data_IF_431096843165
#
_entry.id   IF_431096843165
#
_cell.length_a   1.000
_cell.length_b   1.000
_cell.length_c   1.000
_cell.angle_alpha   90.00
_cell.angle_beta   90.00
_cell.angle_gamma   90.00
#
_symmetry.space_group_name_H-M   'P 1'
#
loop_
_entity.id
_entity.type
_entity.pdbx_description
1 polymer ?
#
# COMPACT_ATOMS: atom_id res chain seq x y z
N UNK A 1 -3.39 -1.71 -8.18
CA UNK A 1 -4.34 -0.03 -7.13
C UNK A 1 -2.86 0.55 -7.17
N UNK A 2 -3.62 2.05 -7.65
CA UNK A 2 -2.22 2.98 -7.39
C UNK A 2 -2.72 3.34 -5.91
N UNK A 3 -1.79 4.20 -5.49
CA UNK A 3 -1.43 4.80 -4.22
C UNK A 3 -2.40 5.92 -3.78
N UNK A 4 -3.07 6.37 -5.13
CA UNK A 4 -4.12 7.57 -5.17
C UNK A 4 -5.55 6.52 -4.22
N UNK A 5 -5.75 5.31 -5.02
CA UNK A 5 -6.95 4.85 -4.72
C UNK A 5 -7.02 4.12 -2.97
N UNK A 6 -5.67 3.98 -2.75
CA UNK A 6 -5.38 3.69 -0.99
C UNK A 6 -5.58 4.93 -0.15
N UNK A 7 -5.27 5.80 -0.86
CA UNK A 7 -5.74 6.93 -0.40
C UNK A 7 -7.07 7.63 0.07
N UNK A 8 -7.84 7.41 -0.79
CA UNK A 8 -9.12 7.41 -1.21
C UNK A 8 -10.09 7.05 -0.17
N UNK A 9 -10.05 5.22 -0.21
CA UNK A 9 -10.33 4.11 0.92
C UNK A 9 -9.68 4.86 2.38
N UNK A 10 -8.42 5.01 2.65
CA UNK A 10 -8.33 6.06 3.62
C UNK A 10 -9.21 6.27 4.56
N UNK A 11 -9.40 7.84 3.21
CA UNK A 11 -10.06 8.72 3.87
C UNK A 11 -11.92 8.96 3.90
N UNK A 12 -12.25 7.38 2.91
CA UNK A 12 -13.55 6.76 3.76
C UNK A 12 -13.26 6.38 4.79
N UNK A 13 -12.99 5.63 5.15
CA UNK A 13 -12.82 4.49 6.30
C UNK A 13 -12.87 5.86 8.11
N UNK A 14 -11.55 6.60 7.39
CA UNK A 14 -11.51 8.09 8.33
C UNK A 14 -13.00 8.62 8.68
N UNK A 15 -13.65 9.09 7.46
CA UNK A 15 -15.20 9.66 7.73
C UNK A 15 -15.76 8.58 8.37
N UNK A 16 -16.06 7.95 7.99
CA UNK A 16 -17.33 6.92 8.29
C UNK A 16 -16.50 6.48 10.08
N UNK A 17 -15.62 6.57 10.63
CA UNK A 17 -15.08 6.65 11.60
C UNK A 17 -15.36 7.29 12.56
N UNK A 18 -15.36 8.84 12.05
CA UNK A 18 -15.75 10.31 12.72
C UNK A 18 -16.85 10.11 12.75
N UNK A 19 -17.72 9.64 11.74
CA UNK A 19 -19.43 10.01 11.42
C UNK A 19 -19.92 9.00 12.60
N UNK A 20 -19.35 7.77 13.04
CA UNK A 20 -19.91 6.79 14.08
C UNK A 20 -19.19 7.35 15.25
N UNK A 21 -18.27 7.92 15.42
CA UNK A 21 -18.24 8.71 16.91
C UNK A 21 -19.44 10.31 16.62
N UNK A 22 -19.46 10.79 15.83
CA UNK A 22 -20.49 12.17 15.83
C UNK A 22 -20.90 12.13 14.66
N UNK A 23 -21.78 11.87 14.54
CA UNK A 23 -22.76 11.23 13.56
C UNK A 23 -23.94 13.12 13.06
N UNK A 24 -23.48 13.90 13.35
CA UNK A 24 -23.42 15.11 13.13
C UNK A 24 -22.35 15.62 12.03
N UNK A 25 -20.97 14.98 11.81
CA UNK A 25 -20.36 15.56 11.07
C UNK A 25 -20.36 15.10 9.79
N UNK A 26 -20.52 16.01 8.90
CA UNK A 26 -21.29 16.30 7.48
C UNK A 26 -19.58 16.02 6.55
N UNK A 27 -19.62 16.24 5.13
CA UNK A 27 -18.46 16.00 4.82
C UNK A 27 -17.90 17.36 4.88
N UNK A 28 -18.47 18.43 4.79
CA UNK A 28 -18.20 19.92 4.69
C UNK A 28 -17.16 19.93 6.48
N UNK A 29 -17.61 19.54 7.55
CA UNK A 29 -16.58 19.28 8.70
C UNK A 29 -15.70 18.72 8.56
N UNK A 30 -15.50 17.39 7.68
CA UNK A 30 -14.53 16.46 7.30
C UNK A 30 -13.11 16.94 6.76
N UNK A 31 -14.18 18.08 5.84
CA UNK A 31 -12.56 18.82 5.08
C UNK A 31 -12.27 19.36 5.45
N UNK A 32 -13.16 20.42 6.83
CA UNK A 32 -12.16 21.18 7.72
C UNK A 32 -11.20 20.64 8.45
N UNK A 33 -11.39 19.43 9.07
CA UNK A 33 -10.26 18.80 9.82
C UNK A 33 -9.14 18.25 8.84
N UNK A 34 -9.34 18.20 7.58
CA UNK A 34 -7.89 18.08 6.66
C UNK A 34 -7.57 19.36 6.14
N UNK A 35 -7.73 20.11 6.70
CA UNK A 35 -7.27 21.72 6.12
C UNK A 35 -7.31 21.97 4.10
N UNK A 36 -8.94 21.28 4.09
CA UNK A 36 -9.10 21.36 2.32
C UNK A 36 -10.56 22.02 2.26
N UNK A 37 -10.71 23.04 1.06
CA UNK A 37 -12.27 22.68 0.68
C UNK A 37 -13.45 21.46 0.72
N UNK A 38 -14.19 21.85 1.06
CA UNK A 38 -15.55 21.06 0.57
C UNK A 38 -15.67 20.35 -1.06
N UNK A 39 -14.96 21.26 -1.60
CA UNK A 39 -14.89 20.78 -3.20
C UNK A 39 -13.73 20.10 -3.70
N UNK A 40 -12.41 20.40 -2.70
CA UNK A 40 -11.62 20.09 -2.85
C UNK A 40 -11.81 18.39 -2.34
N UNK A 41 -12.53 18.17 -1.27
CA UNK A 41 -12.72 16.52 -0.39
C UNK A 41 -13.64 15.73 -1.71
N UNK A 42 -14.38 16.52 -1.80
CA UNK A 42 -15.29 15.70 -2.68
C UNK A 42 -14.81 15.19 -4.32
N UNK A 43 -14.22 16.60 -4.98
CA UNK A 43 -13.43 15.72 -6.16
C UNK A 43 -12.02 15.16 -5.66
N UNK A 44 -11.42 15.02 -4.60
CA UNK A 44 -10.15 13.69 -4.17
C UNK A 44 -11.32 12.56 -3.90
N UNK A 45 -12.27 12.29 -2.94
CA UNK A 45 -13.06 11.16 -2.36
C UNK A 45 -13.61 10.96 -4.17
N UNK A 46 -14.02 11.53 -5.07
CA UNK A 46 -14.80 11.09 -6.17
C UNK A 46 -13.68 9.91 -7.61
N UNK A 47 -12.04 10.46 -7.50
CA UNK A 47 -11.07 10.22 -7.96
C UNK A 47 -11.38 11.29 -9.21
N UNK A 48 -12.10 12.56 -9.09
CA UNK A 48 -11.83 14.30 -9.74
C UNK A 48 -10.49 14.41 -9.78
N UNK A 49 -9.68 14.42 -8.70
CA UNK A 49 -8.85 15.11 -8.21
C UNK A 49 -7.61 14.50 -7.83
N UNK A 50 -6.73 13.92 -8.49
CA UNK A 50 -5.24 13.86 -7.84
C UNK A 50 -4.50 14.32 -7.10
N UNK A 51 -4.07 14.18 -5.52
CA UNK A 51 -3.59 14.95 -5.17
C UNK A 51 -1.90 14.93 -5.10
N UNK A 52 -0.85 16.02 -4.57
CA UNK A 52 0.04 15.34 -4.71
C UNK A 52 0.34 14.05 -3.11
N UNK A 53 1.23 13.48 -3.47
CA UNK A 53 1.99 12.74 -2.37
C UNK A 53 1.92 14.03 -1.13
N UNK A 54 3.17 14.99 -0.53
CA UNK A 54 2.81 15.60 0.01
C UNK A 54 1.91 16.45 0.04
N UNK A 55 0.73 17.01 -0.28
CA UNK A 55 -0.24 17.43 0.23
C UNK A 55 -1.39 16.59 0.64
N UNK A 56 -1.42 14.83 0.10
CA UNK A 56 -1.74 14.12 0.83
C UNK A 56 -1.21 13.62 2.57
N UNK A 57 0.03 13.72 2.87
CA UNK A 57 0.31 13.42 4.19
C UNK A 57 0.59 14.47 5.40
N UNK A 58 0.46 15.74 4.43
CA UNK A 58 -0.47 16.68 4.90
C UNK A 58 -2.09 16.96 5.18
N UNK A 59 -2.71 15.95 4.80
CA UNK A 59 -4.17 15.84 4.90
C UNK A 59 -4.18 14.49 6.16
N UNK A 60 -3.47 13.49 5.91
CA UNK A 60 -3.40 11.90 6.67
C UNK A 60 -2.62 12.64 7.64
N UNK A 61 -2.49 13.80 8.33
CA UNK A 61 -1.63 14.19 9.73
C UNK A 61 -2.65 14.82 10.22
N UNK A 62 -3.62 14.98 10.05
CA UNK A 62 -4.86 16.00 10.74
C UNK A 62 -5.75 14.77 11.30
N UNK A 63 -5.41 13.78 10.92
CA UNK A 63 -5.88 12.46 11.32
C UNK A 63 -5.84 11.81 12.33
N UNK A 64 -6.01 11.31 13.37
CA UNK A 64 -5.63 10.15 14.03
C UNK A 64 -5.50 8.24 13.39
N UNK A 65 -4.73 8.35 12.33
CA UNK A 65 -5.02 6.86 10.99
C UNK A 65 -3.33 5.89 11.99
N UNK A 66 -3.69 4.64 11.93
CA UNK A 66 -3.05 3.79 12.81
C UNK A 66 -1.73 3.63 12.60
N UNK A 67 -0.63 3.91 12.80
CA UNK A 67 0.67 4.11 11.84
C UNK A 67 1.07 3.33 10.83
N UNK A 68 0.58 1.77 10.86
CA UNK A 68 0.62 0.34 9.99
C UNK A 68 0.02 1.59 8.68
N UNK A 69 -1.37 1.79 8.74
CA UNK A 69 -1.89 2.49 7.69
C UNK A 69 -1.38 3.40 7.10
N UNK A 70 -0.63 4.47 7.63
CA UNK A 70 0.01 5.36 7.26
C UNK A 70 1.38 5.00 6.54
N UNK A 71 2.22 4.00 7.29
CA UNK A 71 3.27 3.50 6.74
C UNK A 71 2.99 2.63 5.13
N UNK A 72 1.79 2.16 4.87
CA UNK A 72 1.11 1.57 4.00
C UNK A 72 1.43 2.76 3.17
N UNK A 73 0.63 3.83 3.18
CA UNK A 73 0.58 4.79 1.89
C UNK A 73 2.03 5.25 1.80
N UNK A 74 2.13 5.70 2.59
CA UNK A 74 3.97 6.23 2.32
C UNK A 74 4.96 5.31 1.53
N UNK A 75 4.75 3.77 1.62
CA UNK A 75 5.62 3.18 0.59
C UNK A 75 4.96 3.10 -0.38
N UNK A 76 3.64 2.82 -0.68
CA UNK A 76 2.85 2.84 -1.91
C UNK A 76 3.63 4.41 -2.80
N UNK A 77 3.73 5.61 -2.24
CA UNK A 77 4.07 6.92 -2.35
C UNK A 77 5.22 6.83 -3.22
N UNK A 78 5.88 5.91 -2.81
CA UNK A 78 7.81 6.13 -2.83
C UNK A 78 8.04 4.95 -3.48
N UNK A 79 6.99 3.79 -3.95
CA UNK A 79 6.78 2.75 -4.42
C UNK A 79 6.33 2.46 -5.66
N UNK A 80 5.81 3.55 -6.33
CA UNK A 80 4.71 3.34 -8.05
C UNK A 80 4.79 2.12 -8.73
N UNK A 81 4.54 0.89 -8.20
CA UNK A 81 4.63 -0.62 -8.62
C UNK A 81 3.78 -0.56 -10.03
N UNK A 82 4.59 -0.42 -11.51
CA UNK A 82 3.77 -0.74 -12.52
C UNK A 82 2.87 -1.81 -12.23
N UNK A 83 2.00 -2.49 -11.81
CA UNK A 83 1.25 -3.98 -12.04
C UNK A 83 0.54 -3.82 -13.33
N UNK A 84 1.23 -3.75 -14.66
CA UNK A 84 0.87 -3.71 -15.71
C UNK A 84 -0.31 -5.04 -16.01
N UNK A 85 -1.63 -4.99 -16.54
CA UNK A 85 -2.21 -6.23 -16.03
C UNK A 85 -1.64 -7.25 -17.37
N UNK A 86 -0.92 -7.27 -17.72
CA UNK A 86 0.14 -8.38 -18.87
C UNK A 86 1.06 -8.69 -18.04
N UNK A 87 1.12 -9.92 -17.29
CA UNK A 87 1.05 -10.97 -18.50
C UNK A 87 0.43 -12.18 -17.66
N UNK A 88 -0.48 -12.90 -18.56
CA UNK A 88 -1.30 -14.48 -17.81
C UNK A 88 -0.26 -14.95 -16.72
N UNK A 89 -0.55 -15.00 -15.64
CA UNK A 89 0.43 -16.11 -14.85
C UNK A 89 -0.18 -17.18 -15.21
N UNK A 90 1.40 -17.96 -15.59
CA UNK A 90 1.50 -18.89 -16.41
C UNK A 90 2.97 -19.26 -16.04
N UNK A 91 3.31 -20.14 -15.20
CA UNK A 91 4.65 -20.91 -14.98
C UNK A 91 5.18 -20.05 -13.76
N UNK A 92 5.43 -20.60 -12.77
CA UNK A 92 6.37 -20.74 -11.80
C UNK A 92 7.85 -19.64 -12.06
N UNK A 93 7.66 -18.79 -11.50
CA UNK A 93 8.96 -17.48 -11.30
C UNK A 93 9.60 -18.04 -10.51
N UNK A 94 11.17 -18.30 -11.09
CA UNK A 94 11.89 -18.39 -10.39
C UNK A 94 13.07 -17.24 -10.00
N UNK A 95 12.99 -16.50 -9.03
CA UNK A 95 14.32 -15.59 -8.61
C UNK A 95 15.26 -16.10 -8.51
N UNK A 96 16.81 -15.99 -9.00
CA UNK A 96 17.79 -16.08 -8.00
C UNK A 96 18.25 -15.05 -7.66
N UNK A 97 18.20 -14.67 -6.66
CA UNK A 97 19.52 -13.39 -6.03
C UNK A 97 20.51 -14.27 -5.79
N UNK A 98 21.49 -13.15 -5.97
CA UNK A 98 23.07 -13.21 -6.50
C UNK A 98 23.61 -12.18 -5.33
N UNK A 99 24.28 -12.55 -4.40
CA UNK A 99 24.80 -11.47 -3.63
C UNK A 99 25.06 -12.15 -2.11
N UNK A 100 25.78 -10.65 -1.23
CA UNK A 100 26.25 -10.94 -0.37
C UNK A 100 24.71 -11.55 0.88
N UNK A 101 25.00 -12.23 2.01
CA UNK A 101 24.38 -12.96 3.26
C UNK A 101 23.67 -11.92 3.39
N UNK A 102 24.52 -11.08 3.67
CA UNK A 102 23.90 -9.14 4.29
C UNK A 102 22.97 -9.20 3.67
N UNK A 103 22.97 -9.21 2.39
CA UNK A 103 21.99 -8.40 0.99
C UNK A 103 20.87 -9.06 0.99
N UNK A 104 21.12 -10.71 1.17
CA UNK A 104 19.70 -11.47 0.89
C UNK A 104 19.12 -11.82 2.19
N UNK A 105 19.34 -11.18 3.16
CA UNK A 105 18.67 -11.32 4.33
C UNK A 105 17.72 -9.90 4.46
N UNK A 106 18.15 -9.21 4.09
CA UNK A 106 17.24 -7.45 3.77
C UNK A 106 16.48 -7.85 2.45
N UNK A 107 16.91 -7.91 1.21
CA UNK A 107 15.98 -9.01 0.44
C UNK A 107 15.00 -9.50 0.90
N UNK A 108 15.43 -10.74 1.54
CA UNK A 108 14.28 -11.66 1.94
C UNK A 108 13.68 -11.44 2.92
N UNK A 109 13.85 -10.16 3.79
CA UNK A 109 12.52 -9.81 5.09
C UNK A 109 11.27 -8.82 4.24
N UNK A 110 12.11 -7.88 3.01
CA UNK A 110 11.37 -7.20 2.23
C UNK A 110 10.32 -7.92 1.41
N UNK A 111 10.62 -8.85 0.61
CA UNK A 111 10.05 -9.98 0.01
C UNK A 111 9.28 -10.84 0.63
N UNK A 112 9.07 -11.31 1.96
CA UNK A 112 8.77 -11.84 3.07
C UNK A 112 7.01 -10.68 3.05
N UNK A 113 7.52 -9.99 3.21
CA UNK A 113 6.44 -8.62 4.25
C UNK A 113 5.78 -8.83 2.55
N UNK A 114 6.04 -8.39 1.48
CA UNK A 114 5.58 -8.70 -0.11
C UNK A 114 4.34 -10.18 -0.18
N UNK A 115 5.01 -10.99 -0.33
CA UNK A 115 4.37 -12.39 -0.23
C UNK A 115 3.48 -12.63 0.92
N UNK A 116 3.67 -12.19 2.07
CA UNK A 116 2.75 -12.52 2.93
C UNK A 116 1.18 -11.59 2.61
N UNK A 117 1.37 -10.04 1.92
CA UNK A 117 0.62 -9.43 2.11
C UNK A 117 -0.10 -9.78 0.69
N UNK A 118 0.35 -10.72 -0.46
CA UNK A 118 -0.26 -11.13 -1.70
C UNK A 118 -1.03 -12.15 -1.41
N UNK A 119 -0.68 -12.89 0.09
CA UNK A 119 -1.49 -14.28 0.44
C UNK A 119 -1.03 -15.36 -0.73
N UNK A 120 0.56 -15.30 -0.74
CA UNK A 120 1.43 -16.25 -1.71
C UNK A 120 2.14 -16.99 -0.22
N UNK A 121 1.67 -18.01 -0.76
CA UNK A 121 2.87 -19.00 0.11
C UNK A 121 3.96 -19.45 -0.56
N UNK A 122 5.69 -19.24 0.19
CA UNK A 122 6.72 -19.34 -0.44
C UNK A 122 7.62 -20.42 0.26
N UNK A 123 8.69 -21.23 -0.26
CA UNK A 123 9.58 -21.84 0.15
C UNK A 123 10.67 -21.38 -0.22
N UNK A 124 11.72 -20.21 1.05
CA UNK A 124 12.73 -20.10 0.30
C UNK A 124 14.07 -21.50 1.05
N UNK A 125 14.83 -21.55 0.09
CA UNK A 125 15.86 -22.53 0.54
C UNK A 125 17.08 -22.11 -0.04
N UNK A 126 17.86 -22.18 0.70
CA UNK A 126 19.31 -21.82 0.66
C UNK A 126 20.54 -22.82 0.23
N UNK A 127 20.81 -23.22 -0.91
CA UNK A 127 21.89 -24.14 -1.37
C UNK A 127 23.09 -23.59 -1.34
N UNK A 128 24.80 -23.64 -1.20
CA UNK A 128 26.04 -23.51 -1.63
C UNK A 128 26.13 -22.46 -2.43
N UNK A 129 26.83 -21.39 -1.65
CA UNK A 129 27.38 -20.12 -2.11
C UNK A 129 27.14 -18.99 -2.67
N UNK A 130 25.81 -19.59 -3.69
CA UNK A 130 24.91 -18.10 -4.07
C UNK A 130 23.99 -18.49 -3.45
N UNK A 131 23.24 -17.23 -2.60
CA UNK A 131 21.68 -17.54 -1.89
C UNK A 131 20.87 -17.46 -2.68
N UNK A 132 20.19 -18.53 -2.89
CA UNK A 132 19.03 -18.74 -3.98
C UNK A 132 18.14 -18.70 -3.24
N UNK A 133 16.97 -18.24 -3.64
CA UNK A 133 15.30 -17.63 -2.94
C UNK A 133 14.45 -18.04 -4.22
N UNK A 134 13.59 -19.42 -3.67
CA UNK A 134 12.55 -20.00 -4.56
C UNK A 134 11.37 -19.68 -4.12
N UNK A 135 10.70 -19.48 -4.82
CA UNK A 135 9.36 -18.54 -4.18
C UNK A 135 8.47 -19.36 -5.45
N UNK A 136 7.10 -20.30 -5.05
CA UNK A 136 6.74 -21.09 -5.60
C UNK A 136 5.65 -20.34 -5.47
N UNK A 137 5.19 -20.09 -6.51
CA UNK A 137 3.59 -19.50 -6.16
C UNK A 137 2.67 -20.12 -6.15
N UNK A 138 2.12 -20.75 -5.16
CA UNK A 138 0.52 -21.33 -5.16
C UNK A 138 -0.37 -21.06 -5.56
N UNK A 139 -1.18 -21.46 -6.65
CA UNK A 139 -2.57 -20.68 -6.68
C UNK A 139 -3.87 -20.82 -5.69
N UNK A 140 -4.43 -19.50 -5.65
CA UNK A 140 -5.34 -19.39 -4.38
C UNK A 140 -6.47 -20.13 -4.62
N UNK A 141 -6.64 -21.20 -3.63
CA UNK A 141 -7.95 -21.84 -3.82
C UNK A 141 -9.45 -21.08 -3.75
#
# INVERSE_FOLDING_TARGET
>A
MGWNENFIALLEEEFKKLKARNSRISMRGFARILGVSASTVFRVMSGDLQVSSERALQMVSKLNVEPDRLNDLIFLMNHPYKITKSDKVTDNHRFVFRGSKNEFELYRNELYGLLMRLKIQSVASAQDADFELKIDLLDPE
#
